data_IF_571158621068
#
_entry.id   IF_571158621068
#
_cell.length_a   1.000
_cell.length_b   1.000
_cell.length_c   1.000
_cell.angle_alpha   90.00
_cell.angle_beta   90.00
_cell.angle_gamma   90.00
#
_symmetry.space_group_name_H-M   'P 1'
#
loop_
_entity.id
_entity.type
_entity.pdbx_description
1 polymer ?
#
# COMPACT_ATOMS: atom_id res chain seq x y z
N UNK A 1 -39.89 1.22 -0.35
CA UNK A 1 -41.08 2.35 -0.39
C UNK A 1 -41.88 1.85 -1.84
N UNK A 2 -41.35 0.56 -2.23
CA UNK A 2 -42.46 0.18 -3.40
C UNK A 2 -41.52 -1.32 -4.04
N UNK A 3 -41.88 -1.39 -5.27
CA UNK A 3 -41.50 -3.31 -5.49
C UNK A 3 -40.64 -2.88 -6.85
N UNK A 4 -39.87 -4.05 -6.84
CA UNK A 4 -39.18 -3.85 -7.86
C UNK A 4 -39.86 -4.94 -8.88
N UNK A 5 -39.85 -4.57 -9.98
CA UNK A 5 -40.62 -4.87 -11.11
C UNK A 5 -39.77 -4.75 -12.95
N UNK A 6 -39.41 -5.77 -13.20
CA UNK A 6 -38.55 -5.69 -15.20
C UNK A 6 -37.92 -4.94 -14.68
N UNK A 7 -36.60 -4.98 -13.25
CA UNK A 7 -35.36 -4.01 -13.18
C UNK A 7 -36.02 -2.52 -12.73
N UNK A 8 -37.36 -1.77 -12.86
CA UNK A 8 -37.17 -0.73 -12.28
C UNK A 8 -38.42 -0.56 -11.25
N UNK A 9 -38.24 0.04 -10.21
CA UNK A 9 -38.78 0.62 -9.06
C UNK A 9 -40.29 1.24 -9.28
N UNK A 10 -41.47 0.12 -9.06
CA UNK A 10 -42.95 0.87 -8.98
C UNK A 10 -42.68 1.56 -7.36
N UNK A 11 -42.78 2.67 -7.31
CA UNK A 11 -43.26 3.55 -5.98
C UNK A 11 -44.36 3.10 -5.58
N UNK A 12 -44.69 2.75 -4.12
CA UNK A 12 -45.43 3.31 -3.75
C UNK A 12 -46.42 4.72 -3.66
N UNK A 13 -47.62 4.41 -2.84
CA UNK A 13 -48.59 6.16 -2.86
C UNK A 13 -47.35 7.20 -1.85
N UNK A 14 -47.14 8.43 -2.62
CA UNK A 14 -45.96 9.15 -1.77
C UNK A 14 -44.43 8.76 -2.12
N UNK A 15 -44.13 8.26 -2.49
CA UNK A 15 -42.51 7.98 -3.13
C UNK A 15 -42.71 8.33 -4.67
N UNK A 16 -41.22 8.78 -4.78
CA UNK A 16 -40.54 8.92 -5.87
C UNK A 16 -38.77 8.30 -6.12
N UNK A 17 -38.32 8.70 -7.19
CA UNK A 17 -37.17 8.50 -7.64
C UNK A 17 -36.72 6.70 -7.77
N UNK A 18 -35.55 6.80 -8.73
CA UNK A 18 -35.64 5.85 -9.44
C UNK A 18 -35.68 4.60 -8.52
N UNK A 19 -34.96 4.30 -7.31
CA UNK A 19 -35.42 3.61 -6.21
C UNK A 19 -36.48 3.63 -5.07
N UNK A 20 -37.59 4.74 -5.32
CA UNK A 20 -38.31 5.06 -4.72
C UNK A 20 -37.73 5.89 -3.28
N UNK A 21 -36.61 6.27 -3.35
CA UNK A 21 -36.16 7.34 -1.91
C UNK A 21 -36.75 8.60 -1.78
N UNK A 22 -37.45 8.77 -2.58
CA UNK A 22 -37.99 10.60 -2.16
C UNK A 22 -39.21 10.40 -1.91
N UNK A 23 -39.33 11.23 -0.81
CA UNK A 23 -41.03 11.77 -0.08
C UNK A 23 -41.77 12.23 -1.85
N UNK A 24 -42.56 12.28 -1.96
CA UNK A 24 -43.82 12.97 -2.71
C UNK A 24 -44.43 14.30 -2.50
N UNK A 25 -44.42 14.39 -0.78
CA UNK A 25 -44.50 15.59 0.07
C UNK A 25 -43.35 15.64 1.20
N UNK A 26 -43.44 16.92 1.54
CA UNK A 26 -42.56 16.92 2.48
C UNK A 26 -43.56 18.04 3.66
N UNK A 27 -43.30 17.24 5.20
CA UNK A 27 -43.52 17.94 6.06
C UNK A 27 -42.67 18.17 6.99
N UNK A 28 -41.52 18.82 6.00
CA UNK A 28 -40.41 19.46 7.28
C UNK A 28 -40.30 20.67 6.59
N UNK A 29 -39.22 21.46 7.44
CA UNK A 29 -38.97 23.32 6.90
C UNK A 29 -37.72 22.99 6.22
N UNK A 30 -37.63 23.42 5.24
CA UNK A 30 -36.61 24.13 5.08
C UNK A 30 -34.75 23.98 5.85
N UNK A 31 -35.29 23.90 7.24
CA UNK A 31 -34.18 24.18 7.91
C UNK A 31 -34.03 22.54 8.73
N UNK A 32 -35.36 22.32 8.78
CA UNK A 32 -35.10 21.08 9.28
C UNK A 32 -34.32 19.87 8.42
N UNK A 33 -35.17 20.02 7.13
CA UNK A 33 -34.69 19.23 5.92
C UNK A 33 -33.00 19.44 6.04
N UNK A 34 -32.52 20.55 5.53
CA UNK A 34 -30.99 20.85 5.50
C UNK A 34 -30.33 20.05 6.83
N UNK A 35 -30.90 20.14 7.59
CA UNK A 35 -30.09 19.69 8.58
C UNK A 35 -29.89 17.93 8.86
N UNK A 36 -30.55 17.26 7.84
CA UNK A 36 -30.60 15.62 7.93
C UNK A 36 -29.74 15.41 7.12
N UNK A 37 -29.30 16.41 5.77
CA UNK A 37 -28.60 16.34 4.98
C UNK A 37 -26.58 16.73 5.34
N UNK A 38 -26.83 17.60 6.15
CA UNK A 38 -25.62 17.47 6.71
C UNK A 38 -24.82 16.63 6.50
N UNK A 39 -23.23 16.50 6.27
CA UNK A 39 -22.83 15.72 6.47
C UNK A 39 -21.24 15.75 7.72
N UNK A 40 -20.46 15.13 7.87
CA UNK A 40 -19.32 14.99 9.11
C UNK A 40 -18.70 17.26 9.58
N UNK A 41 -18.54 17.51 8.11
CA UNK A 41 -18.37 18.66 8.01
C UNK A 41 -19.43 20.27 7.66
N UNK A 42 -20.66 19.62 8.01
CA UNK A 42 -22.05 20.61 8.14
C UNK A 42 -22.00 20.90 6.59
N UNK A 43 -21.65 20.27 5.39
CA UNK A 43 -21.76 20.59 4.19
C UNK A 43 -23.17 19.97 3.75
N UNK A 44 -23.92 20.49 3.33
CA UNK A 44 -25.41 19.92 2.80
C UNK A 44 -24.65 19.47 1.30
N UNK A 45 -25.32 17.96 1.73
CA UNK A 45 -24.69 17.05 0.15
C UNK A 45 -23.96 17.20 -0.67
N UNK A 46 -22.87 17.37 0.42
CA UNK A 46 -21.54 17.64 0.12
C UNK A 46 -21.19 18.38 -1.53
N UNK A 47 -22.47 19.47 -1.62
CA UNK A 47 -21.99 20.45 -2.66
C UNK A 47 -22.48 19.77 -3.97
N UNK A 48 -22.66 18.47 -4.30
CA UNK A 48 -22.69 17.90 -5.13
C UNK A 48 -24.22 17.30 -5.20
N UNK A 49 -25.25 17.73 -4.72
CA UNK A 49 -26.69 17.65 -5.04
C UNK A 49 -27.26 18.38 -4.14
N UNK A 50 -28.60 18.42 -4.15
CA UNK A 50 -29.82 19.13 -3.84
C UNK A 50 -30.41 18.38 -2.38
N UNK A 51 -30.59 19.19 -1.64
CA UNK A 51 -31.61 18.28 -0.16
C UNK A 51 -32.72 18.68 -0.47
N UNK A 52 -33.90 17.44 -0.37
CA UNK A 52 -34.91 17.50 -0.56
C UNK A 52 -35.70 16.23 0.59
N UNK A 53 -36.50 17.40 1.53
CA UNK A 53 -36.75 16.33 2.54
C UNK A 53 -35.96 15.23 3.03
N UNK A 54 -34.80 16.39 3.99
CA UNK A 54 -34.08 15.07 4.57
C UNK A 54 -33.29 14.35 3.76
N UNK A 55 -33.31 14.33 3.16
CA UNK A 55 -32.32 13.03 1.71
C UNK A 55 -31.51 13.87 0.58
N UNK A 56 -30.31 13.74 0.01
CA UNK A 56 -29.82 14.54 -0.84
C UNK A 56 -30.45 13.71 -2.83
N UNK A 57 -30.45 14.67 -2.80
CA UNK A 57 -31.16 14.08 -4.60
C UNK A 57 -29.27 14.82 -5.46
N UNK A 58 -28.41 13.54 -5.62
CA UNK A 58 -27.27 13.91 -5.82
C UNK A 58 -27.01 14.64 -8.15
N UNK A 59 -26.17 15.23 -8.34
CA UNK A 59 -26.60 15.87 -8.94
C UNK A 59 -25.74 14.75 -10.64
N UNK A 60 -26.65 13.90 -11.39
CA UNK A 60 -25.84 13.23 -12.30
C UNK A 60 -26.51 13.73 -13.95
N UNK A 61 -26.28 14.56 -14.16
CA UNK A 61 -26.76 15.58 -15.27
C UNK A 61 -26.23 14.71 -16.85
N UNK A 62 -25.04 14.68 -16.83
CA UNK A 62 -24.14 14.49 -17.50
C UNK A 62 -23.57 12.95 -18.55
N UNK A 63 -24.21 12.19 -17.62
CA UNK A 63 -23.88 10.95 -18.21
C UNK A 63 -22.65 10.35 -17.77
N UNK A 64 -21.73 10.69 -17.68
CA UNK A 64 -19.98 10.68 -17.58
C UNK A 64 -19.56 10.36 -16.42
N UNK A 65 -21.22 10.16 -15.44
CA UNK A 65 -20.35 9.49 -13.74
C UNK A 65 -21.21 9.79 -12.86
N UNK A 66 -21.43 8.80 -11.49
CA UNK A 66 -22.47 8.30 -11.01
C UNK A 66 -22.15 9.13 -9.68
N UNK A 67 -22.58 10.20 -9.48
CA UNK A 67 -22.80 10.54 -8.05
C UNK A 67 -23.83 10.14 -7.13
N UNK A 68 -23.09 9.69 -5.89
CA UNK A 68 -23.82 8.67 -4.84
C UNK A 68 -23.56 8.84 -3.72
N UNK A 69 -24.54 8.03 -2.64
CA UNK A 69 -24.20 8.10 -0.99
C UNK A 69 -25.00 8.79 -0.28
N UNK A 70 -25.36 8.69 0.75
CA UNK A 70 -26.22 9.73 1.40
C UNK A 70 -26.15 10.91 1.42
N UNK A 71 -25.11 11.60 1.28
CA UNK A 71 -24.77 12.95 1.20
C UNK A 71 -24.26 13.25 0.03
N UNK A 72 -24.03 12.31 -1.07
CA UNK A 72 -23.36 12.72 -2.56
C UNK A 72 -21.90 12.80 -2.48
N UNK A 73 -21.40 12.21 -1.49
CA UNK A 73 -20.00 12.16 -1.04
C UNK A 73 -18.95 11.31 -2.17
N UNK A 74 -19.90 10.67 -2.64
CA UNK A 74 -19.01 9.63 -3.78
C UNK A 74 -19.25 9.73 -5.52
N UNK A 75 -17.84 10.20 -5.96
CA UNK A 75 -18.27 10.53 -7.18
C UNK A 75 -17.37 8.88 -8.04
N UNK A 76 -18.20 8.53 -8.77
CA UNK A 76 -17.33 7.10 -10.13
C UNK A 76 -16.23 7.79 -10.92
N UNK A 77 -16.43 8.87 -11.14
CA UNK A 77 -15.00 9.78 -11.69
C UNK A 77 -13.76 9.84 -10.90
N UNK A 78 -13.08 10.11 -9.65
CA UNK A 78 -12.18 9.30 -8.64
C UNK A 78 -10.94 8.30 -9.59
N UNK A 79 -12.31 7.21 -9.62
CA UNK A 79 -11.65 6.09 -10.21
C UNK A 79 -11.67 5.96 -11.62
N UNK A 80 -11.50 6.88 -12.70
CA UNK A 80 -10.98 6.95 -13.94
C UNK A 80 -9.47 6.21 -14.15
N UNK A 81 -9.26 6.00 -14.88
CA UNK A 81 -8.06 5.38 -14.91
C UNK A 81 -7.67 6.28 -16.60
N UNK A 82 -6.30 7.32 -15.88
CA UNK A 82 -5.86 8.15 -17.00
C UNK A 82 -5.04 7.69 -18.29
N UNK A 83 -5.12 6.30 -18.39
CA UNK A 83 -4.98 5.42 -19.67
C UNK A 83 -5.96 5.24 -20.33
N UNK A 84 -6.75 4.80 -20.14
CA UNK A 84 -7.95 3.86 -20.49
C UNK A 84 -9.51 4.33 -20.57
N UNK A 85 -8.94 5.81 -19.63
CA UNK A 85 -10.40 6.81 -19.59
C UNK A 85 -11.60 6.07 -19.29
N UNK A 86 -11.35 4.58 -18.62
CA UNK A 86 -12.36 3.61 -17.67
C UNK A 86 -12.31 3.83 -16.23
N UNK A 87 -13.79 4.06 -15.66
CA UNK A 87 -13.95 3.60 -14.27
C UNK A 87 -13.25 2.24 -14.05
N UNK A 88 -12.65 2.00 -13.07
CA UNK A 88 -11.44 1.17 -12.97
C UNK A 88 -10.72 0.19 -14.10
N UNK A 89 -10.20 0.80 -14.73
CA UNK A 89 -9.86 -0.15 -16.07
C UNK A 89 -10.74 -0.71 -17.00
N UNK A 90 -12.36 -0.60 -16.97
CA UNK A 90 -13.32 -1.50 -17.10
C UNK A 90 -13.45 -2.95 -16.30
N UNK A 91 -12.35 -2.86 -15.46
CA UNK A 91 -12.42 -4.48 -14.97
C UNK A 91 -12.44 -4.06 -13.48
N UNK A 92 -13.26 -3.29 -13.20
CA UNK A 92 -13.67 -3.37 -11.51
C UNK A 92 -15.37 -2.16 -11.43
N UNK A 93 -15.51 -1.84 -9.87
CA UNK A 93 -16.44 -1.26 -9.75
C UNK A 93 -16.05 -0.20 -8.69
N UNK A 94 -16.04 0.89 -9.20
CA UNK A 94 -15.85 2.08 -7.92
C UNK A 94 -16.33 2.44 -6.99
N UNK A 95 -16.45 2.49 -5.65
CA UNK A 95 -16.71 3.04 -4.49
C UNK A 95 -16.01 3.73 -3.74
N UNK A 96 -16.60 4.79 -4.37
CA UNK A 96 -16.17 6.21 -3.34
C UNK A 96 -14.83 6.07 -3.34
N UNK A 97 -14.28 6.52 -4.35
CA UNK A 97 -12.50 6.49 -4.74
C UNK A 97 -11.84 5.44 -4.38
N UNK A 98 -11.95 4.35 -4.52
CA UNK A 98 -11.66 3.09 -4.53
C UNK A 98 -11.99 1.96 -5.10
N UNK A 99 -11.33 1.09 -5.89
CA UNK A 99 -11.46 0.14 -7.36
C UNK A 99 -11.84 -1.13 -6.31
N UNK A 100 -13.11 -1.94 -7.02
CA UNK A 100 -13.10 -3.30 -6.44
C UNK A 100 -12.98 -4.04 -7.45
N UNK A 101 -11.88 -4.68 -7.90
CA UNK A 101 -11.40 -5.49 -9.22
C UNK A 101 -12.23 -6.57 -9.19
N UNK A 102 -12.80 -6.52 -10.32
CA UNK A 102 -13.11 -8.38 -10.84
C UNK A 102 -11.81 -9.27 -10.30
N UNK A 103 -12.03 -10.80 -10.24
CA UNK A 103 -11.64 -11.91 -10.16
C UNK A 103 -10.17 -11.48 -11.21
N UNK A 104 -9.20 -11.49 -10.98
CA UNK A 104 -8.01 -11.83 -11.56
C UNK A 104 -7.33 -10.62 -11.75
N UNK A 105 -7.94 -9.29 -12.01
CA UNK A 105 -7.56 -8.24 -11.66
C UNK A 105 -6.96 -7.64 -10.51
N UNK A 106 -5.88 -6.64 -10.25
CA UNK A 106 -5.46 -6.49 -9.38
C UNK A 106 -4.98 -4.79 -9.43
N UNK A 107 -4.01 -4.16 -8.71
CA UNK A 107 -3.26 -2.72 -8.59
C UNK A 107 -4.90 -1.89 -8.28
N UNK A 108 -4.71 -0.18 -8.11
CA UNK A 108 -5.58 0.79 -7.47
C UNK A 108 -6.64 0.92 -8.15
N UNK A 109 -6.39 0.33 -9.86
CA UNK A 109 -7.38 1.18 -10.96
C UNK A 109 -7.52 -0.10 -11.44
N UNK A 110 -7.41 -1.34 -11.12
CA UNK A 110 -7.65 -2.88 -11.94
C UNK A 110 -7.07 -2.54 -13.57
N UNK A 111 -6.01 -2.17 -13.29
CA UNK A 111 -5.38 -2.25 -14.27
C UNK A 111 -4.27 -3.36 -14.64
N UNK A 112 -3.75 -4.22 -13.88
CA UNK A 112 -3.00 -5.32 -13.70
C UNK A 112 -4.05 -6.86 -13.98
N UNK A 113 -3.58 -7.46 -14.91
CA UNK A 113 -4.19 -8.88 -14.87
C UNK A 113 -3.02 -9.56 -14.71
N UNK A 114 -3.32 -10.68 -13.97
CA UNK A 114 -2.49 -12.01 -13.83
C UNK A 114 -2.49 -13.20 -14.53
N UNK A 115 -1.38 -13.72 -15.23
CA UNK A 115 -1.56 -15.00 -15.96
C UNK A 115 -1.54 -16.21 -15.19
N UNK A 116 -1.56 -16.35 -13.62
CA UNK A 116 -1.20 -17.34 -12.99
C UNK A 116 -2.57 -16.95 -11.82
N UNK A 117 -2.20 -18.44 -11.46
CA UNK A 117 -4.00 -18.74 -10.09
C UNK A 117 -3.19 -17.89 -9.15
N UNK A 118 -4.81 -17.90 -8.28
CA UNK A 118 -4.29 -17.24 -7.23
C UNK A 118 -3.21 -17.71 -5.93
N UNK A 119 -3.45 -19.16 -6.28
CA UNK A 119 -2.36 -20.03 -5.38
C UNK A 119 -0.76 -19.77 -5.99
N UNK A 120 -0.34 -19.89 -7.07
CA UNK A 120 1.01 -19.55 -7.28
C UNK A 120 1.21 -18.31 -7.20
N UNK A 121 0.32 -17.47 -7.34
CA UNK A 121 0.60 -15.94 -6.73
C UNK A 121 1.22 -15.91 -5.57
N UNK A 122 0.44 -16.02 -4.42
CA UNK A 122 0.39 -16.47 -3.00
C UNK A 122 2.38 -17.12 -2.94
N UNK A 123 2.38 -18.10 -3.88
CA UNK A 123 3.48 -19.10 -3.31
C UNK A 123 4.94 -18.39 -4.00
N UNK A 124 5.07 -17.87 -4.61
CA UNK A 124 6.01 -16.89 -4.84
C UNK A 124 6.06 -15.58 -3.97
N UNK A 125 5.52 -15.10 -3.81
CA UNK A 125 5.44 -13.83 -2.65
C UNK A 125 5.43 -14.07 -1.23
N UNK A 126 5.68 -16.24 -0.91
CA UNK A 126 5.58 -16.49 0.51
C UNK A 126 7.46 -16.54 0.84
N UNK A 127 7.17 -15.72 1.76
CA UNK A 127 8.99 -15.94 2.46
C UNK A 127 8.88 -17.51 3.01
N UNK A 128 10.41 -17.69 2.89
CA UNK A 128 10.68 -18.83 3.84
C UNK A 128 10.22 -18.94 5.59
N UNK A 129 9.86 -17.90 5.94
CA UNK A 129 9.25 -18.16 7.39
C UNK A 129 7.63 -18.46 7.16
N UNK A 130 7.12 -18.40 5.93
CA UNK A 130 5.95 -18.36 5.48
C UNK A 130 4.92 -17.26 5.65
N UNK A 131 5.56 -16.19 5.95
CA UNK A 131 4.89 -14.69 5.54
C UNK A 131 4.64 -14.22 4.04
N UNK A 132 3.65 -13.19 3.73
CA UNK A 132 3.64 -13.34 2.81
C UNK A 132 4.03 -11.91 2.34
N UNK A 133 5.05 -11.51 2.05
CA UNK A 133 5.82 -10.68 1.53
C UNK A 133 6.49 -10.13 2.96
N UNK A 134 7.38 -11.00 3.91
CA UNK A 134 7.62 -10.47 5.23
C UNK A 134 6.68 -9.83 6.14
N UNK A 135 5.14 -9.64 5.47
CA UNK A 135 3.92 -9.03 6.39
C UNK A 135 4.22 -7.15 6.02
N UNK A 136 5.29 -7.07 5.20
CA UNK A 136 6.02 -5.36 4.98
C UNK A 136 5.71 -5.36 3.34
N UNK A 137 4.83 -5.60 2.50
CA UNK A 137 4.24 -5.60 1.42
C UNK A 137 2.97 -6.26 1.20
N UNK A 138 2.72 -5.82 -0.35
CA UNK A 138 1.62 -6.37 -0.95
C UNK A 138 1.88 -7.47 -1.84
N UNK A 139 1.34 -8.41 -2.02
CA UNK A 139 1.59 -9.59 -3.27
C UNK A 139 0.98 -9.33 -4.53
N UNK A 140 1.29 -8.68 -5.46
CA UNK A 140 0.49 -8.50 -6.44
C UNK A 140 1.29 -9.64 -7.76
N UNK A 141 0.51 -9.98 -8.52
CA UNK A 141 1.06 -11.41 -9.47
C UNK A 141 2.49 -12.06 -9.15
N UNK A 142 2.72 -12.53 -7.88
CA UNK A 142 3.78 -13.41 -7.58
C UNK A 142 4.98 -11.98 -7.58
N UNK A 143 5.00 -10.96 -7.66
CA UNK A 143 5.71 -9.75 -7.14
C UNK A 143 5.34 -9.02 -5.94
N UNK A 144 6.11 -8.72 -4.88
CA UNK A 144 5.87 -7.85 -3.99
C UNK A 144 6.27 -6.87 -3.97
N UNK A 145 5.23 -5.85 -3.54
CA UNK A 145 5.62 -4.63 -3.53
C UNK A 145 5.62 -4.05 -2.18
N UNK A 146 6.97 -3.62 -1.78
CA UNK A 146 6.73 -3.40 -0.66
C UNK A 146 6.81 -1.96 0.08
N UNK A 147 6.35 -1.98 1.12
CA UNK A 147 6.45 -0.79 1.87
C UNK A 147 7.28 0.24 2.03
N UNK A 148 7.45 1.62 1.62
CA UNK A 148 8.04 2.48 1.96
C UNK A 148 8.20 3.05 3.88
N UNK A 149 7.33 2.50 4.03
CA UNK A 149 7.18 3.13 5.62
C UNK A 149 6.56 1.32 6.86
N UNK A 150 7.75 1.46 7.34
CA UNK A 150 7.43 0.48 8.84
C UNK A 150 6.04 1.24 9.45
N UNK A 151 5.30 0.00 10.06
CA UNK A 151 4.39 0.05 11.13
C UNK A 151 4.32 1.39 12.11
N UNK A 152 5.85 1.23 12.47
CA UNK A 152 6.26 2.46 13.51
C UNK A 152 5.99 3.71 12.96
N UNK A 153 6.26 4.18 11.60
CA UNK A 153 5.60 5.31 10.94
C UNK A 153 7.12 5.90 10.42
N UNK A 154 8.33 4.91 10.39
CA UNK A 154 9.75 5.48 10.41
C UNK A 154 9.95 5.23 8.76
N UNK A 155 10.40 5.84 7.97
CA UNK A 155 10.27 5.96 6.61
C UNK A 155 11.86 5.18 6.23
N UNK A 156 11.61 3.78 5.98
CA UNK A 156 12.91 2.58 5.87
C UNK A 156 13.02 2.26 4.05
N UNK A 157 14.53 1.78 3.87
CA UNK A 157 14.33 1.77 2.18
C UNK A 157 14.00 -0.55 2.46
N UNK A 158 12.48 -0.55 2.17
CA UNK A 158 12.07 -2.34 2.48
C UNK A 158 12.16 -2.47 1.17
N UNK A 159 13.19 -3.34 0.94
CA UNK A 159 13.27 -4.30 -0.37
C UNK A 159 13.60 -5.70 -0.28
N UNK A 160 13.76 -6.25 -1.46
CA UNK A 160 13.99 -7.63 -1.72
C UNK A 160 12.81 -8.59 -2.22
N UNK A 161 13.03 -9.58 -2.25
CA UNK A 161 11.70 -10.28 -3.14
C UNK A 161 10.72 -10.70 -2.18
N UNK A 162 10.34 -10.77 -1.39
CA UNK A 162 9.69 -10.77 -0.27
C UNK A 162 9.69 -10.09 0.40
N UNK A 163 10.27 -8.72 0.58
CA UNK A 163 10.28 -7.57 1.39
C UNK A 163 10.88 -7.86 3.00
N UNK A 164 11.77 -8.76 2.96
CA UNK A 164 12.63 -8.98 4.01
C UNK A 164 13.47 -8.53 4.43
N UNK A 165 13.80 -7.51 3.22
CA UNK A 165 15.46 -6.56 4.09
C UNK A 165 15.04 -4.94 4.57
N UNK A 166 15.59 -4.50 5.18
CA UNK A 166 15.12 -2.89 5.74
C UNK A 166 16.73 -2.68 5.79
N UNK A 167 17.27 -1.15 5.27
CA UNK A 167 18.30 -0.91 5.12
C UNK A 167 18.99 -0.03 6.57
N UNK A 168 17.45 0.03 7.30
CA UNK A 168 18.00 0.33 9.32
C UNK A 168 19.06 -0.90 9.68
N UNK A 169 18.38 -2.31 8.96
CA UNK A 169 19.35 -3.38 9.40
C UNK A 169 20.96 -3.22 9.07
N UNK A 170 21.15 -2.50 8.20
CA UNK A 170 22.62 -1.88 7.82
C UNK A 170 23.21 -1.14 9.01
N UNK A 171 22.80 -0.55 10.02
CA UNK A 171 23.51 0.04 10.96
C UNK A 171 24.31 -0.41 12.23
N UNK A 172 23.87 -1.90 12.12
CA UNK A 172 24.99 -2.78 12.96
C UNK A 172 26.56 -2.93 12.44
N UNK A 173 26.64 -2.35 11.14
CA UNK A 173 27.98 -2.36 10.16
C UNK A 173 28.54 -1.36 9.41
N UNK A 174 27.85 -0.44 10.03
CA UNK A 174 28.71 0.96 10.03
C UNK A 174 29.31 1.85 10.91
N UNK A 175 30.28 1.60 10.51
CA UNK A 175 31.09 2.35 11.86
C UNK A 175 31.53 3.59 11.68
N UNK A 176 30.68 4.10 12.79
CA UNK A 176 31.35 6.18 12.36
C UNK A 176 32.21 6.89 13.19
N UNK A 177 33.17 5.91 13.25
CA UNK A 177 34.77 6.45 13.11
C UNK A 177 35.26 6.83 11.95
N UNK A 178 35.33 5.62 10.82
CA UNK A 178 35.58 6.06 9.52
C UNK A 178 34.26 6.32 8.69
N UNK A 179 33.21 6.53 8.75
CA UNK A 179 32.00 6.99 8.35
C UNK A 179 31.51 6.29 6.95
N UNK A 180 32.19 4.53 7.25
CA UNK A 180 32.16 3.58 6.36
C UNK A 180 30.91 2.77 6.67
N UNK A 181 30.12 1.97 6.17
CA UNK A 181 29.79 0.73 5.89
C UNK A 181 30.67 -0.42 5.63
N UNK A 182 30.56 -1.30 6.21
CA UNK A 182 31.67 -3.00 6.32
C UNK A 182 32.84 -2.50 5.20
N UNK A 183 33.46 -2.01 6.89
CA UNK A 183 34.92 -0.99 7.04
C UNK A 183 35.60 -0.58 5.64
N UNK A 184 34.41 -0.10 4.97
CA UNK A 184 34.58 0.40 3.63
C UNK A 184 35.21 -0.72 2.34
N UNK A 185 34.53 -1.99 3.02
CA UNK A 185 35.36 -2.96 2.00
C UNK A 185 34.11 -4.02 1.57
N UNK A 186 32.98 -3.55 2.03
CA UNK A 186 31.83 -4.47 1.66
C UNK A 186 31.11 -2.98 1.01
N UNK A 187 29.46 -3.83 1.00
CA UNK A 187 28.36 -3.18 0.75
C UNK A 187 27.08 -4.02 1.45
N UNK A 188 26.54 -3.20 2.20
CA UNK A 188 25.60 -3.88 3.06
C UNK A 188 24.39 -3.89 2.40
N UNK A 189 23.75 -5.25 2.33
CA UNK A 189 22.41 -6.16 2.32
C UNK A 189 22.01 -6.51 2.97
N UNK A 190 20.59 -6.07 3.95
CA UNK A 190 19.95 -6.39 4.73
C UNK A 190 20.56 -6.98 6.35
N UNK A 191 21.64 -5.81 6.21
CA UNK A 191 22.14 -6.33 7.45
C UNK A 191 23.73 -7.44 7.23
N UNK A 192 23.96 -7.13 6.36
CA UNK A 192 25.10 -8.24 6.20
C UNK A 192 26.06 -7.71 5.04
N UNK A 193 27.26 -7.65 5.12
CA UNK A 193 28.11 -7.28 4.21
C UNK A 193 28.55 -8.14 3.09
N UNK A 194 28.35 -7.66 1.72
CA UNK A 194 29.06 -8.38 0.46
C UNK A 194 30.38 -7.69 0.37
N UNK A 195 31.12 -8.21 0.46
CA UNK A 195 32.29 -8.43 0.83
C UNK A 195 33.67 -8.01 -1.03
N UNK A 196 33.73 -7.11 -1.12
CA UNK A 196 34.82 -6.35 -2.58
C UNK A 196 35.80 -7.82 -2.65
N UNK A 197 36.13 -7.83 -3.61
CA UNK A 197 36.86 -9.38 -4.18
C UNK A 197 38.22 -8.91 -3.14
N UNK A 198 38.76 -10.17 -2.44
CA UNK A 198 40.48 -9.88 -1.37
C UNK A 198 39.66 -9.08 -0.06
N UNK A 199 38.01 -9.57 0.38
CA UNK A 199 38.51 -9.11 1.83
C UNK A 199 37.30 -10.53 2.17
N UNK A 200 36.94 -10.41 3.51
CA UNK A 200 36.48 -11.10 4.19
C UNK A 200 36.00 -11.16 5.44
N UNK A 201 35.44 -11.89 6.30
CA UNK A 201 35.07 -11.31 7.74
C UNK A 201 33.56 -10.80 7.40
N UNK A 202 32.58 -10.55 9.03
CA UNK A 202 31.11 -10.24 9.24
C UNK A 202 31.15 -9.21 8.49
N UNK A 203 32.24 -8.33 8.47
CA UNK A 203 32.20 -6.70 8.70
C UNK A 203 33.32 -6.64 7.24
N UNK A 204 33.21 -7.12 6.70
CA UNK A 204 35.17 -7.28 5.53
C UNK A 204 35.93 -6.82 5.97
N UNK A 205 36.24 -6.88 7.42
CA UNK A 205 37.46 -6.28 8.01
C UNK A 205 38.92 -6.83 7.87
N UNK A 206 39.03 -7.98 6.90
CA UNK A 206 39.82 -8.82 6.61
C UNK A 206 40.68 -8.83 5.05
N UNK A 207 41.86 -8.90 4.64
CA UNK A 207 42.00 -8.78 3.67
C UNK A 207 42.79 -9.99 2.96
N UNK A 208 42.40 -11.43 2.30
CA UNK A 208 41.74 -12.71 2.09
C UNK A 208 43.89 -12.76 1.69
N UNK A 209 44.63 -12.12 1.21
CA UNK A 209 45.95 -11.94 0.74
C UNK A 209 46.68 -10.99 2.34
N UNK A 210 47.39 -11.65 3.04
CA UNK A 210 47.90 -10.85 3.60
C UNK A 210 49.90 -11.19 3.48
N UNK A 211 49.92 -9.47 3.44
CA UNK A 211 51.61 -9.59 3.03
C UNK A 211 52.57 -9.51 3.99
N UNK A 212 52.08 -10.21 4.89
CA UNK A 212 53.12 -10.17 6.27
C UNK A 212 53.09 -12.17 6.32
N UNK A 213 54.49 -12.02 6.63
CA UNK A 213 54.82 -13.54 7.04
C UNK A 213 54.19 -14.15 8.39
N UNK A 214 54.01 -15.37 8.68
CA UNK A 214 53.38 -15.91 9.73
C UNK A 214 53.76 -15.06 10.78
N UNK A 215 55.18 -15.43 11.35
CA UNK A 215 56.08 -14.33 12.42
C UNK A 215 55.67 -13.08 12.97
N UNK A 216 55.22 -12.18 11.68
CA UNK A 216 55.42 -10.90 12.14
C UNK A 216 53.86 -10.39 12.10
N UNK A 217 52.80 -11.55 11.67
CA UNK A 217 51.48 -11.56 12.13
C UNK A 217 51.25 -11.56 13.69
N UNK A 218 51.91 -12.72 13.72
CA UNK A 218 51.53 -12.86 15.40
C UNK A 218 52.07 -11.97 16.30
N UNK A 219 53.52 -10.96 15.76
CA UNK A 219 54.09 -9.94 16.89
C UNK A 219 53.00 -8.92 16.59
N UNK A 220 51.94 -8.91 15.64
CA UNK A 220 51.40 -7.99 15.90
C UNK A 220 50.19 -8.09 16.27
N UNK A 221 49.41 -9.13 16.55
CA UNK A 221 48.91 -9.65 17.36
C UNK A 221 48.80 -10.05 18.88
N UNK A 222 50.15 -10.15 18.98
CA UNK A 222 50.32 -10.11 20.61
C UNK A 222 50.22 -8.12 21.36
N UNK A 223 49.01 -8.82 21.63
CA UNK A 223 48.69 -7.62 22.88
C UNK A 223 49.66 -7.44 24.34
N UNK A 224 49.39 -6.47 25.07
CA UNK A 224 50.64 -6.91 26.34
C UNK A 224 50.17 -7.53 27.22
N UNK A 225 49.33 -9.04 27.13
CA UNK A 225 49.20 -10.28 27.49
C UNK A 225 49.85 -11.45 26.49
N UNK A 226 50.33 -12.30 27.87
CA UNK A 226 51.00 -13.33 27.00
C UNK A 226 49.74 -14.69 26.33
N UNK A 227 48.48 -14.18 26.15
CA UNK A 227 47.72 -14.89 25.35
C UNK A 227 47.57 -14.52 23.64
N UNK A 228 47.62 -15.64 22.57
CA UNK A 228 47.06 -14.55 21.20
C UNK A 228 46.03 -14.07 21.21
N UNK A 229 45.84 -12.90 20.74
CA UNK A 229 44.10 -12.81 20.70
C UNK A 229 43.48 -12.72 21.56
N UNK A 230 42.92 -12.27 22.64
CA UNK A 230 41.29 -12.01 23.50
C UNK A 230 40.15 -12.19 22.84
N UNK A 231 40.05 -12.66 21.38
CA UNK A 231 38.69 -12.20 20.84
C UNK A 231 38.68 -10.73 20.31
N UNK A 232 38.28 -11.09 18.65
CA UNK A 232 37.20 -11.99 17.93
C UNK A 232 38.18 -11.71 16.98
#
# INVERSE_FOLDING_TARGET
HGVCDCGKCRCDGGWSGDACQYPKTCDLTKKQSNQMCKNSQDIICSNAGTCHCGRCKCDNSDGNGLIYGKFCECDDRECIDDETEEICGGHGKCYCGNCYCQAGWHGDKCEFQCDITPWESKQRCTSPDGRVCSNRGICVCGECSCHDVDPTGDWGDIHGDTCECDERDCKPVYDRYSDDFCSGHGQCNCGRCDCKVGWYGKECEHPLSCPLSAEESIKKCQGSSALPCSGR
#
